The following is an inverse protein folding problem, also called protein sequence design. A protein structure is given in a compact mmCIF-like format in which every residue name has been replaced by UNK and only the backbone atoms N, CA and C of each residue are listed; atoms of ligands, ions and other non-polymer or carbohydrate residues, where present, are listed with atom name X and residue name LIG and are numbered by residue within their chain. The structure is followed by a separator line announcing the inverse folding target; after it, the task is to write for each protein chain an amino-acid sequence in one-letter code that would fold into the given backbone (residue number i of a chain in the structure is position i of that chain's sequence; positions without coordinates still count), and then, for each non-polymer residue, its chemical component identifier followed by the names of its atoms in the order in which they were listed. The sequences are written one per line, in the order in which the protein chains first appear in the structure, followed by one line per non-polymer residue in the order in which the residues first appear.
data_IF_580632465513
#
_entry.id   IF_580632465513
#
_cell.length_a   1.000
_cell.length_b   1.000
_cell.length_c   1.000
_cell.angle_alpha   90.00
_cell.angle_beta   90.00
_cell.angle_gamma   90.00
#
_symmetry.space_group_name_H-M   'P 1'
#
loop_
_entity.id
_entity.type
_entity.pdbx_description
1 polymer ?
#
# COMPACT_ATOMS: atom_id res chain seq x y z
N UNK A 1 5.13 -9.83 10.48
CA UNK A 1 4.92 -8.83 9.12
C UNK A 1 3.62 -7.69 8.70
N UNK A 2 3.98 -7.09 8.30
CA UNK A 2 2.63 -6.06 8.37
C UNK A 2 1.90 -6.14 7.25
N UNK A 3 0.43 -6.69 6.98
CA UNK A 3 -0.56 -6.50 5.84
C UNK A 3 -0.07 -5.42 4.81
N UNK A 4 0.24 -5.50 3.79
CA UNK A 4 0.26 -4.78 2.79
C UNK A 4 -0.79 -4.63 2.05
N UNK A 5 -2.31 -5.28 1.78
CA UNK A 5 -3.56 -5.23 1.21
C UNK A 5 -4.94 -5.92 1.92
N UNK A 6 -5.70 -4.90 2.00
CA UNK A 6 -7.03 -4.68 2.36
C UNK A 6 -8.05 -5.18 1.40
N UNK A 7 -9.02 -5.75 1.11
CA UNK A 7 -10.14 -5.58 0.60
C UNK A 7 -11.40 -5.18 1.56
N UNK A 8 -12.11 -4.00 1.34
CA UNK A 8 -13.11 -3.34 1.95
C UNK A 8 -14.24 -3.55 1.02
N UNK A 9 -16.04 -3.97 1.44
CA UNK A 9 -16.40 -4.23 0.89
C UNK A 9 -17.62 -3.68 0.49
N UNK A 10 -18.32 -2.63 -0.07
CA UNK A 10 -19.71 -1.84 0.00
C UNK A 10 -19.62 -0.93 -1.21
N UNK A 11 -20.55 0.07 -0.96
CA UNK A 11 -20.76 1.36 -1.99
C UNK A 11 -20.00 2.08 -2.19
N UNK A 12 -18.53 2.20 -1.39
CA UNK A 12 -17.53 3.38 -1.29
C UNK A 12 -16.49 3.01 -2.63
N UNK A 13 -16.08 3.84 -3.41
CA UNK A 13 -15.24 4.22 -4.08
C UNK A 13 -13.94 4.34 -3.80
N UNK A 14 -13.28 4.21 -4.90
CA UNK A 14 -11.51 4.30 -4.63
C UNK A 14 -11.42 5.89 -4.53
N UNK A 15 -12.21 6.50 -5.59
CA UNK A 15 -12.11 8.18 -5.16
C UNK A 15 -12.56 8.81 -4.38
N UNK A 16 -14.06 8.13 -3.69
CA UNK A 16 -14.73 8.37 -2.62
C UNK A 16 -13.14 8.41 -0.93
N UNK A 17 -12.93 7.08 -1.27
CA UNK A 17 -11.97 6.87 0.02
C UNK A 17 -10.50 7.57 -0.03
N UNK A 18 -10.19 7.94 -0.94
CA UNK A 18 -8.74 8.59 -1.45
C UNK A 18 -9.26 9.91 -0.92
N UNK A 19 -10.60 10.72 -1.24
CA UNK A 19 -11.05 12.23 -0.90
C UNK A 19 -10.98 12.33 0.99
N UNK A 20 -11.48 11.32 1.31
CA UNK A 20 -11.62 11.30 2.78
C UNK A 20 -10.02 10.80 3.30
N UNK A 21 -9.21 10.51 3.09
CA UNK A 21 -8.38 10.07 3.35
C UNK A 21 -7.08 11.12 3.48
N UNK A 22 -7.28 12.04 2.30
CA UNK A 22 -6.67 13.28 1.61
C UNK A 22 -7.14 14.36 2.53
N UNK A 23 -8.28 14.22 2.92
CA UNK A 23 -9.14 15.48 3.99
C UNK A 23 -8.54 15.63 5.17
N UNK A 24 -8.35 13.87 6.05
CA UNK A 24 -8.05 13.25 7.09
C UNK A 24 -6.49 13.72 7.67
N UNK A 25 -5.22 13.58 6.86
CA UNK A 25 -3.91 13.69 6.79
C UNK A 25 -3.68 15.17 5.99
N UNK A 26 -4.48 15.92 5.63
CA UNK A 26 -4.53 17.26 5.11
C UNK A 26 -4.27 18.17 6.01
N UNK A 27 -3.53 18.11 7.20
CA UNK A 27 -2.85 18.86 8.28
C UNK A 27 -1.47 19.57 8.24
N UNK A 28 -1.15 20.13 9.37
CA UNK A 28 0.27 21.09 9.00
C UNK A 28 1.36 20.14 9.03
N UNK A 29 1.21 18.75 9.83
CA UNK A 29 1.97 17.75 10.08
C UNK A 29 2.45 16.61 9.04
N UNK A 30 1.34 16.45 8.22
CA UNK A 30 1.41 15.57 7.04
C UNK A 30 1.43 16.26 5.10
N UNK A 31 1.75 15.47 4.92
CA UNK A 31 2.14 16.58 3.81
C UNK A 31 1.11 14.84 2.53
N UNK A 32 -0.01 15.36 2.07
CA UNK A 32 -0.72 14.37 1.15
C UNK A 32 -0.96 14.30 -0.29
N UNK A 33 -0.54 13.91 -1.26
CA UNK A 33 -0.64 14.13 -2.45
C UNK A 33 -1.65 13.09 -2.98
N UNK A 34 -2.59 13.51 -3.84
CA UNK A 34 -3.57 11.89 -3.87
C UNK A 34 -3.92 12.43 -5.98
N UNK A 35 -3.93 11.57 -6.48
CA UNK A 35 -3.96 11.31 -7.66
C UNK A 35 -5.11 9.94 -8.21
N UNK A 36 -6.30 10.52 -8.91
CA UNK A 36 -7.28 9.82 -9.17
C UNK A 36 -7.20 9.26 -10.69
N UNK A 37 -7.76 8.25 -10.92
CA UNK A 37 -7.84 7.64 -12.10
C UNK A 37 -9.48 6.90 -12.10
N UNK A 38 -9.42 6.55 -13.16
CA UNK A 38 -10.76 5.65 -13.40
C UNK A 38 -11.11 4.48 -12.54
N UNK A 39 -11.74 4.39 -11.86
CA UNK A 39 -11.99 3.70 -11.19
C UNK A 39 -10.82 3.29 -9.96
N UNK A 40 -9.53 4.12 -9.85
CA UNK A 40 -8.27 3.83 -9.03
C UNK A 40 -7.84 5.43 -8.15
N UNK A 41 -7.04 5.10 -6.98
CA UNK A 41 -7.00 6.72 -7.20
C UNK A 41 -5.38 5.96 -6.43
N UNK A 42 -4.67 7.13 -6.24
CA UNK A 42 -3.15 6.93 -5.63
C UNK A 42 -2.88 7.95 -4.50
N UNK A 43 -2.45 7.46 -3.52
CA UNK A 43 -2.61 8.78 -1.92
C UNK A 43 -1.14 8.36 -1.69
N UNK A 44 -0.70 9.69 -1.40
CA UNK A 44 0.77 9.24 -1.04
C UNK A 44 0.85 10.33 0.57
N UNK A 45 1.05 9.72 1.64
CA UNK A 45 1.27 10.18 2.90
C UNK A 45 2.03 10.34 3.34
N UNK A 46 2.91 11.25 3.42
CA UNK A 46 4.16 11.64 4.66
C UNK A 46 4.15 12.63 5.72
N UNK A 47 4.87 11.93 6.66
CA UNK A 47 5.07 12.94 7.77
C UNK A 47 6.09 13.64 7.93
N UNK A 48 6.49 14.79 8.44
CA UNK A 48 7.62 15.47 8.94
C UNK A 48 8.96 14.47 9.41
N UNK A 49 9.18 13.54 9.74
CA UNK A 49 10.11 12.66 10.11
C UNK A 49 10.08 11.42 10.03
N UNK A 50 8.86 10.61 8.72
CA UNK A 50 8.31 9.26 9.09
C UNK A 50 8.85 9.16 7.64
N UNK A 51 8.94 7.84 6.87
CA UNK A 51 8.95 7.02 5.83
C UNK A 51 7.53 7.38 5.32
N UNK A 52 7.61 7.90 4.14
CA UNK A 52 5.76 7.81 3.45
C UNK A 52 5.64 6.77 2.67
N UNK A 53 4.10 6.90 2.98
CA UNK A 53 3.48 5.38 2.95
C UNK A 53 2.45 5.88 1.13
N UNK A 54 2.73 5.18 0.48
CA UNK A 54 1.66 5.04 -0.83
C UNK A 54 0.33 4.19 -0.25
N UNK A 55 -0.44 4.39 -0.78
CA UNK A 55 -1.81 3.76 -1.18
C UNK A 55 -2.23 3.41 -2.46
N UNK A 56 -2.19 2.48 -2.98
CA UNK A 56 -2.94 2.46 -4.51
C UNK A 56 -4.43 1.65 -4.08
N UNK A 57 -5.77 2.55 -4.26
CA UNK A 57 -6.72 1.98 -4.35
C UNK A 57 -7.33 1.81 -5.26
N UNK A 58 -8.07 0.36 -5.64
CA UNK A 58 -9.07 0.31 -6.92
C UNK A 58 -10.35 -0.56 -6.61
N UNK A 59 -11.07 0.27 -7.51
CA UNK A 59 -12.67 0.10 -7.55
C UNK A 59 -12.54 -1.89 -7.50
N UNK A 60 -13.75 -2.57 -7.32
CA UNK A 60 -13.80 -3.85 -7.54
C UNK A 60 -15.09 -3.83 -7.55
N UNK A 61 -15.86 -4.81 -7.63
CA UNK A 61 -17.25 -5.53 -8.49
C UNK A 61 -18.12 -5.23 -6.97
N UNK A 62 -17.85 -5.20 -5.57
CA UNK A 62 -18.05 -5.10 -4.45
C UNK A 62 -17.47 -3.64 -3.66
N UNK A 63 -16.54 -3.06 -4.06
CA UNK A 63 -16.26 -2.46 -3.16
C UNK A 63 -14.89 -1.95 -3.53
N UNK A 64 -13.68 -1.82 -2.80
CA UNK A 64 -12.57 -1.49 -2.68
C UNK A 64 -11.31 -2.32 -2.22
N UNK A 65 -10.03 -2.23 -3.45
CA UNK A 65 -9.23 -2.93 -2.80
C UNK A 65 -8.11 -1.47 -2.41
N UNK A 66 -7.31 -2.05 -1.32
CA UNK A 66 -6.62 -1.13 -0.44
C UNK A 66 -5.13 -2.00 -0.53
N UNK A 67 -4.24 -0.88 -1.09
CA UNK A 67 -2.73 -1.90 -1.32
C UNK A 67 -1.82 -0.58 -0.51
N UNK A 68 -1.53 -0.93 0.26
CA UNK A 68 -0.40 -0.20 0.84
C UNK A 68 1.11 -0.35 0.41
N UNK A 69 2.16 0.10 -0.08
CA UNK A 69 3.79 0.18 -0.30
C UNK A 69 4.32 1.61 0.55
N UNK A 70 5.22 0.85 0.85
CA UNK A 70 6.41 1.64 1.81
C UNK A 70 7.15 2.38 1.20
N UNK A 71 7.72 1.70 0.03
CA UNK A 71 8.30 2.11 -1.17
C UNK A 71 8.52 3.62 -1.51
N UNK A 72 9.18 4.19 -1.55
CA UNK A 72 9.86 5.32 -2.28
C UNK A 72 10.38 5.72 -3.68
N UNK A 73 9.77 6.02 -4.59
CA UNK A 73 11.04 6.10 -5.81
C UNK A 73 10.31 7.02 -7.33
N UNK A 74 10.03 7.69 -6.77
CA UNK A 74 10.07 8.95 -8.25
C UNK A 74 10.04 10.45 -7.28
N UNK A 75 9.33 11.03 -6.51
CA UNK A 75 9.38 12.45 -6.10
C UNK A 75 10.86 13.07 -5.66
N UNK A 76 11.73 12.03 -4.71
CA UNK A 76 12.63 12.08 -3.72
C UNK A 76 14.01 12.36 -4.41
N UNK A 77 13.78 11.90 -5.29
CA UNK A 77 15.52 11.42 -6.62
C UNK A 77 15.59 12.63 -7.44
N UNK A 78 14.93 13.67 -7.46
CA UNK A 78 14.62 15.09 -8.17
C UNK A 78 15.22 16.34 -6.73
N UNK A 79 15.06 16.49 -5.67
CA UNK A 79 15.67 17.48 -4.70
C UNK A 79 16.77 17.01 -3.92
N UNK A 80 17.17 16.47 -4.19
CA UNK A 80 18.20 15.84 -3.43
C UNK A 80 19.93 15.96 -4.03
N UNK A 81 19.58 15.32 -5.29
CA UNK A 81 20.58 15.26 -6.37
C UNK A 81 21.19 16.43 -6.53
N UNK A 82 20.61 17.40 -6.96
CA UNK A 82 21.35 18.60 -6.94
C UNK A 82 22.28 19.26 -5.89
N UNK A 83 21.84 19.41 -4.78
CA UNK A 83 22.83 19.77 -3.74
C UNK A 83 24.03 19.29 -3.44
N UNK A 84 23.91 17.51 -3.46
CA UNK A 84 24.80 16.61 -3.38
C UNK A 84 25.68 16.78 -4.90
N UNK A 85 25.70 17.05 -5.74
CA UNK A 85 26.07 17.07 -6.90
C UNK A 85 27.17 18.49 -6.81
N UNK A 86 26.45 20.06 -6.23
CA UNK A 86 26.99 21.01 -5.93
C UNK A 86 28.33 21.28 -4.88
N UNK A 87 27.70 20.06 -3.85
CA UNK A 87 29.00 19.78 -2.57
C UNK A 87 30.13 18.94 -2.70
N UNK A 88 29.62 18.31 -3.78
CA UNK A 88 30.98 16.64 -4.27
C UNK A 88 31.42 17.99 -4.99
N UNK A 89 31.10 18.96 -5.98
CA UNK A 89 32.07 19.67 -6.69
C UNK A 89 32.80 20.70 -6.10
N UNK A 90 32.45 21.25 -4.92
CA UNK A 90 33.32 21.53 -3.56
C UNK A 90 34.66 21.28 -3.34
N UNK A 91 34.68 20.32 -3.44
CA UNK A 91 36.60 19.83 -3.57
C UNK A 91 36.71 19.31 -1.63
N UNK A 92 36.12 19.40 -0.75
CA UNK A 92 36.32 19.06 0.54
C UNK A 92 37.03 18.21 0.87
N UNK A 93 37.68 17.56 0.95
CA UNK A 93 38.17 15.73 1.54
C UNK A 93 37.18 15.37 2.81
N UNK A 94 37.09 16.08 3.50
CA UNK A 94 36.03 15.79 5.02
C UNK A 94 34.63 15.89 4.94
N UNK A 95 33.93 16.18 3.79
CA UNK A 95 32.58 16.06 3.30
C UNK A 95 32.05 14.96 3.90
N UNK A 96 33.05 13.32 3.35
CA UNK A 96 32.62 12.32 3.64
C UNK A 96 32.49 11.68 4.82
N UNK A 97 32.98 12.21 6.11
CA UNK A 97 33.11 12.21 7.68
C UNK A 97 31.76 12.55 8.12
N UNK A 98 31.24 13.03 7.49
CA UNK A 98 29.96 13.48 8.05
C UNK A 98 28.93 12.15 7.66
N UNK A 99 28.87 11.25 6.89
CA UNK A 99 28.63 10.44 6.34
C UNK A 99 28.09 8.86 7.19
N UNK A 100 28.92 8.91 8.12
CA UNK A 100 28.52 7.87 9.18
C UNK A 100 26.91 8.35 9.86
N UNK A 101 25.85 7.70 9.13
CA UNK A 101 24.52 8.28 10.21
C UNK A 101 25.09 7.76 11.59
N UNK A 102 24.39 8.81 12.82
CA UNK A 102 24.47 8.57 13.89
C UNK A 102 23.53 7.66 14.17
N UNK A 103 24.06 6.26 14.46
CA UNK A 103 23.28 5.29 14.90
C UNK A 103 22.77 5.52 16.14
N UNK A 104 21.90 5.41 16.74
CA UNK A 104 20.99 6.21 17.91
C UNK A 104 20.56 7.19 18.04
N UNK A 105 19.57 7.20 16.93
CA UNK A 105 18.50 8.46 16.94
C UNK A 105 17.50 8.21 16.96
N UNK A 106 16.74 8.17 18.01
CA UNK A 106 15.31 7.59 18.41
C UNK A 106 14.08 6.68 17.66
N UNK A 107 14.10 5.37 18.52
CA UNK A 107 13.39 4.56 18.28
C UNK A 107 11.73 5.43 18.78
N UNK A 108 11.91 6.13 18.26
CA UNK A 108 10.04 6.85 18.18
C UNK A 108 9.29 8.31 16.93
N UNK A 109 10.15 7.52 15.86
CA UNK A 109 9.61 8.00 14.87
C UNK A 109 7.76 7.16 14.60
N UNK A 110 7.10 8.56 14.44
CA UNK A 110 5.60 7.92 14.44
C UNK A 110 5.36 6.74 13.09
N UNK A 111 5.23 5.48 13.70
CA UNK A 111 5.02 5.19 12.37
C UNK A 111 3.16 5.31 11.68
N UNK A 112 3.30 6.07 10.35
CA UNK A 112 2.22 6.08 9.92
C UNK A 112 1.57 5.94 9.09
N UNK A 113 2.39 4.15 9.65
CA UNK A 113 1.56 3.08 8.44
C UNK A 113 0.18 2.34 9.63
N UNK A 114 0.74 2.02 10.69
CA UNK A 114 -0.68 1.76 11.59
C UNK A 114 -1.77 2.76 11.08
N UNK A 115 -1.23 4.46 11.66
CA UNK A 115 -2.66 5.20 11.46
C UNK A 115 -3.33 5.28 10.49
N UNK A 116 -2.54 5.20 9.55
CA UNK A 116 -3.26 5.26 7.95
C UNK A 116 -4.32 3.76 7.85
N UNK A 117 -3.80 2.94 8.45
CA UNK A 117 -4.67 1.67 8.30
C UNK A 117 -5.65 1.48 9.29
N UNK A 118 -5.73 2.38 10.75
CA UNK A 118 -6.97 2.73 11.42
C UNK A 118 -7.87 3.79 10.69
N UNK A 119 -7.44 4.59 9.83
CA UNK A 119 -8.29 5.56 9.36
C UNK A 119 -8.83 4.95 8.19
N UNK A 120 -8.49 4.12 7.24
CA UNK A 120 -8.63 3.21 5.88
C UNK A 120 -10.34 2.40 6.27
N UNK A 121 -9.78 1.85 7.93
CA UNK A 121 -11.06 0.97 8.71
C UNK A 121 -11.88 1.79 8.94
N UNK A 122 -11.57 3.00 9.77
CA UNK A 122 -12.64 3.85 10.45
C UNK A 122 -13.48 4.56 8.88
N UNK A 123 -13.12 5.12 8.05
CA UNK A 123 -13.73 4.98 7.08
C UNK A 123 -14.43 4.57 6.17
N UNK A 124 -14.06 2.79 5.85
CA UNK A 124 -14.80 2.09 5.47
C UNK A 124 -15.74 1.55 6.57
N UNK A 125 -15.88 1.71 7.51
CA UNK A 125 -16.84 1.21 8.48
C UNK A 125 -18.07 2.04 8.48
N UNK A 126 -17.69 3.59 8.67
CA UNK A 126 -18.61 4.82 8.60
C UNK A 126 -19.39 4.62 7.46
N UNK A 127 -18.69 4.01 6.53
CA UNK A 127 -19.25 3.68 5.12
C UNK A 127 -20.27 2.47 4.63
N UNK A 128 -20.32 1.66 5.81
CA UNK A 128 -20.96 0.71 5.74
C UNK A 128 -20.38 -0.10 5.04
N UNK A 129 -18.75 -0.09 4.61
CA UNK A 129 -18.18 -0.87 3.76
C UNK A 129 -17.45 -1.91 4.46
N UNK A 130 -17.72 -3.41 4.85
CA UNK A 130 -17.07 -4.25 5.86
C UNK A 130 -16.10 -4.99 4.97
N UNK A 131 -14.69 -5.48 5.79
CA UNK A 131 -14.11 -6.00 5.21
C UNK A 131 -15.10 -8.03 5.37
N UNK A 132 -14.99 -8.76 4.15
CA UNK A 132 -15.29 -10.08 3.58
C UNK A 132 -17.05 -9.93 3.57
N UNK A 133 -18.00 -10.42 2.35
CA UNK A 133 -19.15 -10.37 2.62
C UNK A 133 -19.54 -11.85 1.22
N UNK A 134 -20.57 -12.62 1.31
CA UNK A 134 -20.78 -13.75 0.23
C UNK A 134 -20.23 -13.48 -1.28
N UNK A 135 -20.59 -12.40 -1.41
CA UNK A 135 -20.40 -11.38 -2.87
C UNK A 135 -19.31 -10.94 -3.30
N UNK A 136 -18.24 -10.75 -1.68
CA UNK A 136 -17.03 -10.17 -2.62
C UNK A 136 -16.53 -10.21 -3.98
N UNK A 137 -15.85 -9.55 -4.70
CA UNK A 137 -15.09 -9.83 -5.93
C UNK A 137 -13.71 -10.68 -5.72
N UNK A 138 -13.16 -11.44 -7.14
CA UNK A 138 -12.06 -12.78 -6.58
C UNK A 138 -10.87 -11.73 -5.86
N UNK A 139 -10.07 -12.32 -5.56
CA UNK A 139 -8.73 -11.75 -4.87
C UNK A 139 -8.26 -11.51 -6.02
N UNK A 140 -8.05 -10.00 -5.72
CA UNK A 140 -6.44 -9.72 -6.56
C UNK A 140 -5.07 -10.61 -6.46
N UNK A 141 -4.58 -10.42 -7.60
CA UNK A 141 -3.57 -10.81 -7.61
C UNK A 141 -2.52 -9.96 -7.91
N UNK A 142 -1.29 -9.78 -6.55
CA UNK A 142 -0.47 -8.76 -6.21
C UNK A 142 0.82 -9.97 -7.54
N UNK A 143 1.39 -8.14 -8.26
CA UNK A 143 2.03 -8.73 -8.95
C UNK A 143 4.13 -9.11 -8.09
N UNK A 144 4.44 -9.56 -8.37
CA UNK A 144 5.68 -10.30 -7.74
C UNK A 144 6.79 -9.21 -7.80
N UNK A 145 6.46 -8.17 -8.97
CA UNK A 145 7.68 -7.28 -9.18
C UNK A 145 7.69 -5.92 -8.97
N UNK A 146 6.39 -5.79 -8.93
CA UNK A 146 6.12 -3.96 -8.68
C UNK A 146 4.98 -3.76 -7.58
N UNK A 147 4.25 -4.83 -6.97
CA UNK A 147 3.32 -5.04 -6.00
C UNK A 147 2.15 -4.71 -6.30
N UNK A 148 1.48 -4.04 -7.96
CA UNK A 148 0.52 -3.68 -8.04
C UNK A 148 -0.54 -4.85 -7.94
N UNK A 149 -1.77 -4.77 -7.40
CA UNK A 149 -3.02 -5.42 -7.33
C UNK A 149 -3.46 -5.73 -8.56
N UNK A 150 -3.60 -6.92 -9.26
CA UNK A 150 -4.59 -6.77 -10.48
C UNK A 150 -5.51 -7.74 -10.16
N UNK A 151 -6.73 -7.38 -10.94
CA UNK A 151 -7.83 -8.52 -11.18
C UNK A 151 -7.73 -10.27 -11.34
N UNK A 152 -8.50 -11.02 -10.56
CA UNK A 152 -8.21 -12.29 -10.32
C UNK A 152 -8.52 -13.02 -11.79
N UNK A 153 -7.28 -13.84 -12.52
CA UNK A 153 -7.50 -14.42 -14.14
C UNK A 153 -6.40 -13.49 -14.46
N UNK A 154 -5.97 -12.45 -14.40
CA UNK A 154 -5.14 -11.43 -15.16
C UNK A 154 -3.86 -12.37 -15.44
N UNK A 155 -3.33 -12.40 -16.73
CA UNK A 155 -1.88 -12.91 -17.16
C UNK A 155 -0.68 -12.01 -16.85
N UNK A 156 -1.39 -10.14 -17.38
CA UNK A 156 -0.36 -9.47 -16.96
C UNK A 156 -0.49 -8.50 -16.06
N UNK A 157 0.61 -7.79 -15.65
CA UNK A 157 0.17 -6.44 -14.79
C UNK A 157 0.00 -5.52 -15.16
N UNK A 158 -1.10 -4.83 -15.01
CA UNK A 158 -1.78 -3.40 -15.35
C UNK A 158 -0.63 -1.98 -15.56
N UNK A 159 0.57 -2.48 -14.23
CA UNK A 159 0.97 -1.49 -14.43
C UNK A 159 2.41 -1.51 -14.63
N UNK A 160 3.32 -2.68 -14.82
CA UNK A 160 4.59 -2.99 -15.34
C UNK A 160 4.55 -3.95 -16.38
N UNK A 161 3.27 -4.59 -16.67
CA UNK A 161 2.97 -5.66 -17.99
C UNK A 161 4.19 -6.84 -17.74
N UNK A 162 4.27 -6.84 -16.20
CA UNK A 162 5.45 -8.42 -15.83
C UNK A 162 4.07 -9.69 -15.50
N UNK A 163 4.13 -10.53 -15.92
CA UNK A 163 3.62 -11.72 -16.09
C UNK A 163 3.19 -12.13 -14.62
N UNK A 164 1.65 -12.54 -14.37
CA UNK A 164 1.33 -12.60 -13.31
C UNK A 164 1.30 -14.09 -12.31
N UNK A 165 1.26 -14.37 -11.51
CA UNK A 165 1.27 -16.34 -10.84
C UNK A 165 -0.50 -16.64 -11.88
N UNK A 166 -0.49 -17.56 -11.73
CA UNK A 166 -2.04 -18.33 -12.68
C UNK A 166 -2.76 -19.27 -11.98
N UNK A 167 -1.73 -19.79 -10.77
CA UNK A 167 -1.81 -20.83 -9.51
C UNK A 167 -1.58 -19.99 -8.53
N UNK A 168 -2.91 -20.07 -7.84
CA UNK A 168 -3.03 -19.55 -6.53
C UNK A 168 -2.25 -20.72 -5.15
N UNK A 169 -1.95 -20.58 -4.50
CA UNK A 169 -0.65 -21.67 -3.64
C UNK A 169 -2.22 -21.67 -2.43
N UNK A 170 -2.58 -20.62 -1.45
CA UNK A 170 -3.52 -21.34 -0.89
C UNK A 170 -5.19 -20.61 -1.01
N UNK A 171 -6.04 -21.61 -0.75
CA UNK A 171 -7.34 -21.66 -0.47
C UNK A 171 -7.75 -21.48 0.81
N UNK A 172 -8.83 -19.98 1.07
CA UNK A 172 -9.55 -20.13 2.31
C UNK A 172 -10.61 -21.30 2.35
N UNK A 173 -9.97 -21.95 3.80
CA UNK A 173 -10.68 -23.03 4.05
C UNK A 173 -12.16 -22.53 4.42
N UNK A 174 -12.91 -21.47 4.53
CA UNK A 174 -14.37 -20.92 4.81
C UNK A 174 -15.17 -20.65 3.20
N UNK A 175 -14.52 -19.91 2.46
CA UNK A 175 -15.28 -19.53 1.42
C UNK A 175 -14.21 -20.18 0.35
N UNK A 176 -13.76 -21.08 0.35
CA UNK A 176 -12.86 -21.54 -0.90
C UNK A 176 -12.13 -20.62 -2.10
N UNK A 177 -11.94 -19.23 -1.44
CA UNK A 177 -11.32 -18.71 -2.60
C UNK A 177 -9.83 -18.71 -2.60
N UNK A 178 -8.90 -18.58 -3.99
CA UNK A 178 -7.44 -18.64 -3.96
C UNK A 178 -6.71 -16.90 -3.63
N UNK A 179 -5.74 -17.71 -3.00
CA UNK A 179 -4.98 -16.32 -2.65
C UNK A 179 -3.06 -16.58 -2.98
N UNK A 180 -2.32 -15.64 -3.47
CA UNK A 180 -1.24 -15.25 -4.06
C UNK A 180 -0.32 -15.16 -2.65
N UNK A 181 -1.19 -13.85 -1.80
CA UNK A 181 0.00 -13.71 -1.11
C UNK A 181 -0.01 -14.35 0.22
N UNK A 182 0.87 -14.00 1.41
CA UNK A 182 1.11 -14.47 2.42
C UNK A 182 0.33 -13.79 3.47
N UNK A 183 -0.91 -13.58 3.30
CA UNK A 183 -1.97 -13.13 3.92
C UNK A 183 -1.81 -13.80 4.79
N UNK A 184 -2.44 -13.54 6.14
CA UNK A 184 -2.50 -14.27 7.43
C UNK A 184 -4.17 -14.45 7.27
N UNK A 185 -4.77 -13.45 6.82
CA UNK A 185 -6.82 -13.60 6.90
C UNK A 185 -6.74 -13.40 5.05
N UNK A 186 -8.36 -14.24 4.82
CA UNK A 186 -8.61 -13.83 4.26
C UNK A 186 -9.23 -12.80 3.23
N UNK A 187 -8.72 -12.77 2.68
CA UNK A 187 -9.61 -11.02 1.80
C UNK A 187 -10.99 -10.72 1.64
N UNK A 188 -11.84 -11.60 1.39
CA UNK A 188 -12.99 -12.09 0.93
C UNK A 188 -13.93 -12.56 2.26
N UNK A 189 -13.35 -12.83 3.51
CA UNK A 189 -14.48 -13.09 4.21
C UNK A 189 -13.37 -13.25 5.76
N UNK A 190 -12.74 -12.44 6.25
CA UNK A 190 -11.54 -12.45 6.98
C UNK A 190 -11.11 -13.43 7.59
N UNK A 191 -11.47 -15.00 7.21
CA UNK A 191 -11.05 -16.61 7.80
C UNK A 191 -9.53 -16.62 7.87
N UNK A 192 -8.88 -16.91 8.92
CA UNK A 192 -7.68 -16.99 8.78
C UNK A 192 -6.92 -17.91 8.17
N UNK A 193 -6.34 -17.71 7.03
CA UNK A 193 -5.52 -18.61 6.04
C UNK A 193 -4.52 -19.31 7.23
N UNK A 194 -4.97 -20.81 7.05
CA UNK A 194 -3.88 -21.67 7.64
C UNK A 194 -2.97 -22.24 6.56
N UNK A 195 -1.84 -21.76 6.85
CA UNK A 195 -0.37 -22.45 5.51
C UNK A 195 -0.60 -24.10 6.52
N UNK A 196 -0.89 -24.57 5.10
CA UNK A 196 -0.60 -26.04 5.28
C UNK A 196 1.03 -25.80 4.90
N UNK A 197 1.45 -26.48 5.65
CA UNK A 197 2.76 -26.55 5.65
C UNK A 197 3.26 -27.72 5.04
N UNK A 198 3.83 -27.49 3.52
CA UNK A 198 3.61 -28.82 2.79
C UNK A 198 4.68 -29.53 3.33
N UNK A 199 3.78 -31.04 3.55
CA UNK A 199 4.56 -32.50 4.27
C UNK A 199 5.57 -32.67 3.02
#
# INVERSE_FOLDING_TARGET
MAQLQRMFHGSITAAALADQLAARFGDRQHRTVCEHGPGTALIQIGSKHGTPVTLNVADTAGGVLVTMSRDRDWLDRVADASEIIERAAAGNPLSLLAMIPDAIGELKKENIAPQVWDAVNEICALSRALAGEEDAPGNPIACPYCQTANPPGSGRCAACGGALPVDLPRVCPKCGRGHTSDALFCQACGTRLVQESAR
#
